data_IF_406501968773
#
_entry.id   IF_406501968773
#
_cell.length_a   1.000
_cell.length_b   1.000
_cell.length_c   1.000
_cell.angle_alpha   90.00
_cell.angle_beta   90.00
_cell.angle_gamma   90.00
#
_symmetry.space_group_name_H-M   'P 1'
#
loop_
_entity.id
_entity.type
_entity.pdbx_description
1 polymer ?
#
# COMPACT_ATOMS: atom_id res chain seq x y z
N UNK A 1 17.56 46.81 25.40
CA UNK A 1 16.66 45.41 25.28
C UNK A 1 16.51 45.07 24.06
N UNK A 2 17.66 45.54 23.11
CA UNK A 2 17.77 44.43 21.32
C UNK A 2 18.52 43.05 21.16
N UNK A 3 19.53 43.03 22.31
CA UNK A 3 20.74 42.09 21.69
C UNK A 3 20.04 40.75 23.11
N UNK A 4 18.95 40.88 23.87
CA UNK A 4 18.67 39.96 24.35
C UNK A 4 17.11 38.89 23.65
N UNK A 5 17.07 39.92 22.74
CA UNK A 5 15.72 39.33 21.28
C UNK A 5 16.61 38.55 20.47
N UNK A 6 17.82 38.79 20.28
CA UNK A 6 18.77 37.67 19.15
C UNK A 6 19.12 36.37 19.95
N UNK A 7 19.14 36.35 21.04
CA UNK A 7 19.60 34.78 21.62
C UNK A 7 18.17 34.11 22.08
N UNK A 8 17.06 34.76 22.19
CA UNK A 8 16.21 33.53 21.97
C UNK A 8 16.04 32.95 20.67
N UNK A 9 15.73 33.67 19.30
CA UNK A 9 15.74 33.20 18.16
C UNK A 9 16.43 32.19 17.68
N UNK A 10 17.86 31.90 18.06
CA UNK A 10 18.62 31.28 18.19
C UNK A 10 18.91 29.78 18.73
N UNK A 11 17.73 29.55 19.89
CA UNK A 11 17.86 28.79 20.79
C UNK A 11 16.63 27.93 20.00
N UNK A 12 15.29 28.71 19.56
CA UNK A 12 14.15 27.96 18.70
C UNK A 12 14.82 26.92 17.22
N UNK A 13 15.93 27.59 17.03
CA UNK A 13 16.70 26.77 15.70
C UNK A 13 17.27 25.13 16.21
N UNK A 14 17.54 25.11 17.48
CA UNK A 14 18.52 23.95 17.87
C UNK A 14 17.24 22.50 18.41
N UNK A 15 16.05 23.35 18.49
CA UNK A 15 15.09 22.05 18.46
C UNK A 15 14.46 21.00 17.49
N UNK A 16 14.64 22.16 16.37
CA UNK A 16 13.86 21.59 15.43
C UNK A 16 14.70 19.83 14.65
N UNK A 17 15.73 19.34 15.38
CA UNK A 17 16.71 18.67 14.53
C UNK A 17 16.59 17.45 15.30
N UNK A 18 15.25 17.16 16.23
CA UNK A 18 15.20 15.91 16.59
C UNK A 18 13.60 14.73 16.51
N UNK A 19 13.32 14.99 15.27
CA UNK A 19 12.28 13.54 15.22
C UNK A 19 12.59 12.67 13.87
N UNK A 20 13.61 12.15 13.58
CA UNK A 20 13.72 11.12 12.73
C UNK A 20 13.67 9.98 13.12
N UNK A 21 13.05 9.35 13.87
CA UNK A 21 13.16 7.82 14.18
C UNK A 21 11.50 7.55 14.78
N UNK A 22 10.69 7.83 14.39
CA UNK A 22 9.69 7.12 14.82
C UNK A 22 8.44 6.90 13.75
N UNK A 23 8.32 7.37 12.49
CA UNK A 23 7.19 7.88 11.71
C UNK A 23 6.57 6.26 10.72
N UNK A 24 7.61 5.23 10.93
CA UNK A 24 6.57 4.47 9.90
C UNK A 24 5.66 3.85 10.11
N UNK A 25 5.47 3.72 11.39
CA UNK A 25 4.33 2.95 12.40
C UNK A 25 3.14 3.88 12.07
N UNK A 26 3.05 4.79 12.64
CA UNK A 26 2.47 6.00 12.63
C UNK A 26 1.64 6.51 11.73
N UNK A 27 2.42 6.47 10.68
CA UNK A 27 1.94 7.21 9.31
C UNK A 27 0.77 6.31 8.28
N UNK A 28 0.91 4.55 8.54
CA UNK A 28 0.05 3.87 8.00
C UNK A 28 -0.70 3.58 9.15
N UNK A 29 -1.19 3.98 10.24
CA UNK A 29 -2.01 3.55 11.41
C UNK A 29 -3.11 5.10 11.37
N UNK A 30 -2.71 6.23 10.64
CA UNK A 30 -3.39 7.09 10.24
C UNK A 30 -4.12 6.68 9.18
N UNK A 31 -3.90 6.28 8.31
CA UNK A 31 -5.29 5.97 6.97
C UNK A 31 -6.22 5.15 7.48
N UNK A 32 -7.24 5.42 8.33
CA UNK A 32 -8.29 5.51 8.96
C UNK A 32 -9.21 4.67 7.93
N UNK A 33 -8.70 5.20 6.69
CA UNK A 33 -9.06 4.19 5.42
C UNK A 33 -8.43 2.29 5.18
N UNK A 34 -7.64 2.02 5.77
CA UNK A 34 -7.18 1.17 5.27
C UNK A 34 -7.02 -0.30 6.22
N UNK A 35 -7.50 0.54 7.59
CA UNK A 35 -7.92 -0.21 8.97
C UNK A 35 -9.36 -0.63 8.95
N UNK A 36 -10.77 0.55 8.13
CA UNK A 36 -11.48 0.10 8.46
C UNK A 36 -12.06 -0.65 7.54
N UNK A 37 -11.06 -0.92 6.28
CA UNK A 37 -11.51 -1.95 4.70
C UNK A 37 -11.38 -3.43 5.79
N UNK A 38 -10.31 -3.10 6.01
CA UNK A 38 -9.49 -4.39 6.88
C UNK A 38 -10.74 -5.24 7.01
N UNK A 39 -11.21 -4.07 8.44
CA UNK A 39 -12.15 -4.92 9.77
C UNK A 39 -13.36 -5.32 8.95
N UNK A 40 -14.10 -4.28 7.49
CA UNK A 40 -15.14 -4.70 7.55
C UNK A 40 -15.23 -5.71 6.41
N UNK A 41 -13.81 -6.17 5.66
CA UNK A 41 -13.55 -7.16 4.57
C UNK A 41 -14.00 -8.51 4.73
N UNK A 42 -14.09 -9.12 4.73
CA UNK A 42 -14.88 -10.69 4.88
C UNK A 42 -13.94 -11.55 3.55
N UNK A 43 -13.27 -11.38 1.86
CA UNK A 43 -12.48 -11.71 1.27
C UNK A 43 -11.40 -10.46 0.58
N UNK A 44 -11.03 -10.89 0.66
CA UNK A 44 -9.97 -10.39 -0.97
C UNK A 44 -9.49 -11.06 -1.86
N UNK A 45 -9.91 -10.59 -2.74
CA UNK A 45 -10.04 -10.96 -4.68
C UNK A 45 -8.34 -10.09 -4.94
N UNK A 46 -7.17 -10.85 -5.46
CA UNK A 46 -5.76 -10.44 -6.45
C UNK A 46 -6.40 -11.32 -7.60
N UNK A 47 -6.25 -10.25 -8.47
CA UNK A 47 -6.60 -10.18 -9.91
C UNK A 47 -4.65 -10.49 -10.51
N UNK A 48 -4.42 -10.98 -11.40
CA UNK A 48 -3.22 -10.94 -12.19
C UNK A 48 -3.45 -10.66 -13.59
N UNK A 49 -3.18 -9.74 -14.16
CA UNK A 49 -2.99 -9.60 -15.58
C UNK A 49 -1.67 -9.87 -16.33
N UNK A 50 -2.36 -10.16 -17.76
CA UNK A 50 -1.01 -10.77 -18.71
C UNK A 50 0.00 -9.53 -19.03
N UNK A 51 1.19 -10.26 -18.71
CA UNK A 51 2.25 -8.95 -18.40
C UNK A 51 2.49 -8.05 -19.86
N UNK A 52 2.41 -8.49 -21.42
CA UNK A 52 1.91 -7.75 -22.51
C UNK A 52 1.17 -6.92 -22.14
N UNK A 53 0.12 -6.08 -21.44
CA UNK A 53 -0.55 -4.95 -20.85
C UNK A 53 -0.02 -4.40 -19.61
N UNK A 54 0.78 -5.15 -18.53
CA UNK A 54 1.14 -4.13 -17.88
C UNK A 54 2.72 -3.26 -18.18
N UNK A 55 3.48 -3.80 -19.72
CA UNK A 55 3.87 -2.60 -20.04
C UNK A 55 3.90 -1.45 -20.41
N UNK A 56 2.37 -1.27 -20.66
CA UNK A 56 1.47 0.15 -20.99
C UNK A 56 1.12 0.41 -19.64
N UNK A 57 1.05 1.62 -19.49
CA UNK A 57 0.35 2.36 -18.56
C UNK A 57 -0.82 2.30 -18.33
N UNK A 58 -1.78 1.37 -18.40
CA UNK A 58 -3.25 0.94 -18.71
C UNK A 58 -3.78 1.17 -17.37
N UNK A 59 -5.17 0.98 -17.32
CA UNK A 59 -6.12 0.65 -16.46
C UNK A 59 -5.74 -0.76 -16.69
N UNK A 60 -5.75 -1.71 -15.42
CA UNK A 60 -5.64 -2.96 -15.79
C UNK A 60 -7.06 -3.57 -15.66
N UNK A 61 -7.73 -2.97 -14.75
CA UNK A 61 -9.06 -3.25 -14.44
C UNK A 61 -10.23 -3.21 -15.41
N UNK A 62 -9.45 -2.72 -16.72
CA UNK A 62 -10.59 -2.88 -18.11
C UNK A 62 -10.01 -4.16 -19.04
N UNK A 63 -9.16 -5.07 -18.36
CA UNK A 63 -8.80 -6.34 -19.06
C UNK A 63 -9.16 -7.30 -18.21
N UNK A 64 -9.68 -8.81 -18.89
CA UNK A 64 -9.55 -9.87 -18.25
C UNK A 64 -8.56 -10.36 -17.61
N UNK A 65 -8.41 -10.51 -16.22
CA UNK A 65 -8.15 -10.81 -15.63
C UNK A 65 -7.14 -12.19 -16.02
N UNK A 66 -5.94 -12.72 -15.70
CA UNK A 66 -5.24 -13.92 -16.11
C UNK A 66 -5.39 -15.42 -15.48
N UNK A 67 -5.69 -15.05 -13.65
CA UNK A 67 -5.62 -15.21 -12.61
C UNK A 67 -6.00 -14.91 -11.78
N UNK A 68 -7.02 -14.84 -10.76
CA UNK A 68 -7.85 -14.61 -9.59
C UNK A 68 -7.20 -15.60 -7.95
N UNK A 69 -6.61 -15.09 -7.39
CA UNK A 69 -6.26 -15.89 -5.72
C UNK A 69 -7.74 -15.41 -4.96
N UNK A 70 -7.76 -16.07 -4.23
CA UNK A 70 -9.11 -15.47 -3.25
C UNK A 70 -8.73 -16.05 -1.98
N UNK A 71 -8.93 -15.30 -0.80
CA UNK A 71 -8.71 -15.43 0.68
C UNK A 71 -10.05 -16.47 1.15
N UNK A 72 -9.92 -17.36 1.79
CA UNK A 72 -11.17 -18.85 2.66
C UNK A 72 -11.22 -18.58 3.82
N UNK A 73 -10.45 -17.61 4.47
CA UNK A 73 -10.47 -17.74 5.87
C UNK A 73 -10.59 -16.25 6.32
N UNK A 74 -10.98 -15.67 7.53
CA UNK A 74 -10.67 -14.63 7.92
C UNK A 74 -9.47 -13.98 8.07
N UNK A 75 -8.43 -14.98 8.54
CA UNK A 75 -7.50 -14.69 9.25
C UNK A 75 -6.68 -14.40 7.56
N UNK A 76 -7.13 -15.17 6.82
CA UNK A 76 -5.96 -14.48 5.81
C UNK A 76 -6.17 -13.52 5.04
N UNK A 77 -7.40 -12.86 5.16
CA UNK A 77 -7.56 -11.18 5.36
C UNK A 77 -6.86 -10.28 6.11
N UNK A 78 -7.16 -10.88 7.34
CA UNK A 78 -5.99 -10.15 8.42
C UNK A 78 -4.76 -10.42 8.09
N UNK A 79 -4.03 -11.33 7.90
CA UNK A 79 -2.83 -11.81 7.66
C UNK A 79 -1.90 -10.58 6.79
N UNK A 80 -2.86 -9.65 5.53
CA UNK A 80 -2.18 -8.54 4.81
C UNK A 80 -2.04 -7.48 5.09
N UNK A 81 -1.91 -7.33 6.38
CA UNK A 81 -1.52 -6.40 7.50
C UNK A 81 0.22 -6.68 7.85
N UNK A 82 0.66 -8.07 7.55
CA UNK A 82 1.74 -8.27 7.69
C UNK A 82 2.91 -7.82 6.30
N UNK A 83 1.55 -7.95 5.16
CA UNK A 83 2.47 -7.30 4.42
C UNK A 83 2.97 -5.88 4.17
N UNK A 84 1.90 -5.22 4.83
CA UNK A 84 2.36 -3.74 4.87
C UNK A 84 2.72 -3.48 6.23
N UNK A 85 3.70 -4.14 6.88
CA UNK A 85 4.47 -3.82 7.86
C UNK A 85 5.93 -3.16 7.65
N UNK A 86 6.30 -1.83 7.88
CA UNK A 86 7.37 -1.17 7.32
C UNK A 86 7.02 -0.48 6.17
N UNK A 87 5.85 -0.52 5.38
CA UNK A 87 6.04 -0.06 4.01
C UNK A 87 6.21 1.19 4.17
N UNK A 88 6.45 1.75 2.92
CA UNK A 88 6.76 3.40 2.90
C UNK A 88 5.60 3.99 2.52
N UNK A 89 4.32 4.87 2.87
CA UNK A 89 3.49 5.40 2.82
C UNK A 89 4.38 6.74 1.69
N UNK A 90 3.67 6.95 0.33
CA UNK A 90 4.26 7.59 -0.81
C UNK A 90 2.92 8.80 -0.85
N UNK A 91 3.35 9.76 -2.21
CA UNK A 91 2.67 10.36 -2.92
C UNK A 91 1.76 9.56 -3.89
N UNK A 92 1.65 10.62 -4.94
CA UNK A 92 0.61 10.40 -5.78
C UNK A 92 1.75 9.24 -6.86
N UNK A 93 0.72 8.55 -7.40
CA UNK A 93 1.19 7.31 -8.13
C UNK A 93 0.97 7.74 -9.87
N UNK A 94 1.31 8.51 -10.52
CA UNK A 94 0.63 8.18 -11.64
C UNK A 94 1.32 7.31 -12.33
N UNK A 95 -0.14 6.26 -13.00
CA UNK A 95 0.03 5.44 -14.20
C UNK A 95 1.10 4.42 -13.52
N UNK A 96 1.09 3.98 -12.91
CA UNK A 96 1.63 1.96 -12.47
C UNK A 96 1.81 1.51 -13.59
N UNK A 97 2.95 0.60 -13.78
CA UNK A 97 2.91 -0.45 -14.23
C UNK A 97 2.21 -2.23 -13.76
N UNK A 98 1.09 -1.78 -13.48
CA UNK A 98 0.04 -2.33 -12.65
C UNK A 98 0.02 -3.78 -13.20
N UNK A 99 0.97 -5.10 -12.36
CA UNK A 99 0.98 -6.55 -12.87
C UNK A 99 -0.40 -7.46 -12.20
N UNK A 100 -1.18 -6.43 -11.03
CA UNK A 100 -2.21 -7.02 -10.00
C UNK A 100 -3.00 -5.53 -9.80
N UNK A 101 -4.13 -6.44 -9.20
CA UNK A 101 -5.02 -5.62 -8.54
C UNK A 101 -5.21 -6.14 -7.14
N UNK A 102 -5.93 -6.04 -6.12
CA UNK A 102 -6.23 -5.93 -5.26
C UNK A 102 -7.69 -5.43 -4.26
N UNK A 103 -8.65 -6.20 -4.55
CA UNK A 103 -10.04 -5.09 -4.52
C UNK A 103 -10.26 -6.60 -2.85
N UNK A 104 -11.13 -5.73 -1.66
CA UNK A 104 -11.24 -5.36 -0.79
C UNK A 104 -13.37 -5.71 -0.82
N UNK A 105 -13.32 -7.32 -0.77
CA UNK A 105 -14.95 -7.44 -0.20
C UNK A 105 -15.68 -7.41 1.40
N UNK A 106 -16.67 -6.64 1.51
CA UNK A 106 -18.20 -7.86 2.03
C UNK A 106 -18.80 -8.44 1.16
N UNK A 107 -19.02 -9.26 1.22
CA UNK A 107 -19.72 -10.44 1.11
C UNK A 107 -19.47 -10.27 -0.49
N UNK A 108 -20.48 -9.46 -1.54
CA UNK A 108 -20.80 -8.90 -2.45
C UNK A 108 -20.45 -7.55 -2.73
N UNK A 109 -19.96 -6.73 -1.99
CA UNK A 109 -19.81 -5.37 -2.18
C UNK A 109 -18.34 -5.61 -2.17
N UNK A 110 -17.78 -4.97 -3.32
CA UNK A 110 -16.53 -4.07 -3.21
C UNK A 110 -16.08 -2.90 -2.32
N UNK A 111 -15.55 -2.70 -1.29
CA UNK A 111 -15.21 -1.72 -0.27
C UNK A 111 -14.31 -0.59 -0.81
N UNK A 112 -13.00 -1.48 -1.47
CA UNK A 112 -12.01 -0.71 -2.09
C UNK A 112 -11.22 -1.52 -2.74
N UNK A 113 -10.25 -0.76 -3.21
CA UNK A 113 -9.19 -1.53 -4.56
C UNK A 113 -7.90 -1.24 -4.59
N UNK A 114 -6.46 -1.59 -4.86
CA UNK A 114 -5.44 -1.31 -5.01
C UNK A 114 -4.78 -1.71 -6.03
N UNK A 115 -4.54 -0.61 -7.21
CA UNK A 115 -3.43 -1.31 -8.24
C UNK A 115 -1.93 -1.44 -7.71
N UNK A 116 -1.44 -3.13 -8.61
CA UNK A 116 0.03 -3.08 -7.65
C UNK A 116 1.00 -3.16 -8.62
N UNK A 117 2.20 -2.29 -9.00
CA UNK A 117 3.53 -2.55 -9.73
C UNK A 117 3.83 -3.53 -9.00
N UNK A 118 4.63 -4.60 -9.69
CA UNK A 118 5.57 -5.23 -9.42
C UNK A 118 6.49 -5.28 -9.97
N UNK A 119 6.93 -4.72 -11.05
CA UNK A 119 7.73 -4.12 -12.21
C UNK A 119 8.81 -2.54 -11.84
N UNK A 120 8.36 -1.79 -11.11
CA UNK A 120 8.89 -0.52 -11.52
C UNK A 120 10.26 -0.66 -10.40
N UNK A 121 10.10 -1.79 -9.01
CA UNK A 121 11.02 -1.74 -8.64
C UNK A 121 11.74 -3.55 -8.18
N UNK A 122 12.97 -3.44 -7.85
CA UNK A 122 13.43 -4.89 -8.84
C UNK A 122 12.91 -6.01 -7.18
N UNK A 123 13.29 -5.40 -6.14
CA UNK A 123 12.47 -6.23 -4.56
C UNK A 123 11.59 -5.35 -3.82
N UNK A 124 11.42 -4.01 -4.30
CA UNK A 124 10.09 -3.61 -3.81
C UNK A 124 8.75 -3.55 -4.83
N UNK A 125 7.45 -3.59 -3.90
CA UNK A 125 6.43 -3.68 -4.77
C UNK A 125 5.44 -1.78 -4.38
N UNK A 126 5.06 -1.79 -5.60
CA UNK A 126 4.08 -0.25 -5.13
C UNK A 126 2.76 -0.52 -5.09
N UNK A 127 2.44 -0.46 -4.17
CA UNK A 127 0.41 -0.18 -3.90
C UNK A 127 -0.02 1.17 -4.20
N UNK A 128 -0.69 1.25 -5.00
CA UNK A 128 -1.13 2.60 -5.51
C UNK A 128 -3.45 2.31 -5.17
N UNK A 129 -3.69 3.47 -4.08
CA UNK A 129 -5.17 3.61 -4.06
C UNK A 129 -5.13 3.73 -5.73
N UNK A 130 -6.85 3.56 -5.66
CA UNK A 130 -7.36 3.66 -6.79
C UNK A 130 -7.92 5.19 -7.52
N UNK A 131 -7.45 6.19 -6.37
CA UNK A 131 -7.51 7.19 -6.76
C UNK A 131 -6.31 8.36 -7.00
N UNK A 132 -4.95 7.29 -6.98
CA UNK A 132 -3.99 7.13 -7.40
C UNK A 132 -3.39 8.34 -6.52
N UNK A 133 -3.52 8.95 -5.61
CA UNK A 133 -3.12 10.38 -4.77
C UNK A 133 -2.29 9.54 -3.66
N UNK A 134 -2.15 8.59 -3.25
CA UNK A 134 -0.94 8.07 -2.61
C UNK A 134 -1.23 6.40 -2.94
N UNK A 135 0.30 6.12 -2.66
CA UNK A 135 0.84 5.15 -2.72
C UNK A 135 1.44 4.11 -1.47
N UNK A 136 1.65 2.90 -1.68
CA UNK A 136 2.50 2.28 -0.46
C UNK A 136 3.58 1.34 -1.09
N UNK A 137 4.89 1.89 -0.35
CA UNK A 137 6.11 0.53 -1.08
C UNK A 137 6.20 -0.30 -0.18
N UNK A 138 6.40 -1.75 -0.36
CA UNK A 138 6.36 -2.20 0.40
C UNK A 138 7.55 -3.43 -0.23
N UNK A 139 8.12 -4.51 0.68
CA UNK A 139 9.08 -5.73 0.54
C UNK A 139 8.21 -6.48 -0.49
N UNK A 140 8.73 -7.13 -2.07
CA UNK A 140 8.24 -7.94 -2.73
C UNK A 140 8.34 -9.11 -2.22
N UNK A 141 9.42 -10.11 -1.26
CA UNK A 141 9.03 -10.97 -0.70
C UNK A 141 7.87 -11.16 0.45
N UNK A 142 7.74 -10.34 1.13
CA UNK A 142 6.49 -10.46 1.80
C UNK A 142 5.07 -10.61 0.80
N UNK A 143 4.88 -9.71 0.15
CA UNK A 143 3.57 -10.04 -1.03
C UNK A 143 3.64 -11.36 -1.60
N UNK A 144 5.02 -12.21 -2.28
CA UNK A 144 5.07 -13.30 -2.67
C UNK A 144 5.04 -14.51 -1.64
N UNK A 145 5.02 -14.25 -0.29
CA UNK A 145 5.05 -14.98 0.66
C UNK A 145 3.41 -15.25 0.92
N UNK A 146 2.59 -13.81 1.17
CA UNK A 146 0.97 -14.05 1.07
C UNK A 146 0.72 -14.33 -0.59
N UNK A 147 0.91 -14.19 -1.00
CA UNK A 147 0.02 -14.66 -2.61
C UNK A 147 0.63 -16.27 -2.49
N UNK A 148 1.99 -16.73 -2.10
CA UNK A 148 1.42 -18.40 -2.05
C UNK A 148 0.89 -18.83 -0.48
N UNK A 149 0.74 -18.58 0.23
CA UNK A 149 -0.49 -18.88 1.10
C UNK A 149 -1.61 -19.03 1.07
N UNK A 150 -2.42 -17.48 0.46
CA UNK A 150 -3.94 -17.76 -0.29
C UNK A 150 -4.03 -18.93 -1.15
N UNK A 151 -2.83 -19.08 -2.41
CA UNK A 151 -2.69 -20.36 -3.28
C UNK A 151 -2.80 -21.91 -2.70
N UNK A 152 -2.27 -21.95 -1.28
CA UNK A 152 -2.26 -22.80 -0.66
C UNK A 152 -3.83 -23.68 -0.82
N UNK A 153 -4.03 -24.57 -1.49
CA UNK A 153 -5.69 -25.43 -1.13
C UNK A 153 -5.28 -26.22 -0.09
#
# INVERSE_FOLDING_TARGET
MKKVFLLFLFSILIISCNEKNQNSIDDIWDNFSFNSILTDSNQIVIKAYDSRLTNKRVNVESYIATKEFKTTTKQQVQDIETIFENATKTGYCCCPKSSFSIHFYNQKEELDYFYVDTLEFKNKIRFCEKSYQYSYIIEKQKWKDYIKEISKK
#
